data_IF_543972815142
#
_entry.id   IF_543972815142
#
_cell.length_a   1.000
_cell.length_b   1.000
_cell.length_c   1.000
_cell.angle_alpha   90.00
_cell.angle_beta   90.00
_cell.angle_gamma   90.00
#
_symmetry.space_group_name_H-M   'P 1'
#
loop_
_entity.id
_entity.type
_entity.pdbx_description
1 polymer ?
#
# COMPACT_ATOMS: atom_id res chain seq x y z
N UNK A 1 -19.39 4.88 -26.41
CA UNK A 1 -19.36 3.11 -25.58
C UNK A 1 -17.65 3.62 -25.49
N UNK A 2 -16.93 3.69 -23.91
CA UNK A 2 -15.46 3.37 -23.52
C UNK A 2 -15.08 2.11 -24.40
N UNK A 3 -14.34 2.36 -25.23
CA UNK A 3 -13.50 1.00 -26.49
C UNK A 3 -12.31 0.17 -25.26
N UNK A 4 -12.44 1.15 -23.93
CA UNK A 4 -11.14 0.44 -23.29
C UNK A 4 -12.03 -0.47 -22.20
N UNK A 5 -13.69 -0.42 -22.27
CA UNK A 5 -14.39 -1.21 -21.29
C UNK A 5 -14.20 -2.81 -20.78
N UNK A 6 -14.05 -3.15 -22.26
CA UNK A 6 -13.82 -4.63 -22.32
C UNK A 6 -12.23 -4.92 -21.88
N UNK A 7 -11.62 -4.73 -22.19
CA UNK A 7 -9.57 -5.02 -21.73
C UNK A 7 -9.95 -4.46 -19.77
N UNK A 8 -10.36 -3.27 -19.73
CA UNK A 8 -10.96 -3.24 -17.84
C UNK A 8 -11.66 -4.02 -17.47
N UNK A 9 -12.86 -4.40 -17.83
CA UNK A 9 -13.03 -5.62 -17.65
C UNK A 9 -12.56 -7.18 -17.20
N UNK A 10 -11.94 -7.17 -17.93
CA UNK A 10 -11.85 -8.57 -18.20
C UNK A 10 -9.83 -8.70 -17.19
N UNK A 11 -9.36 -7.57 -16.69
CA UNK A 11 -8.49 -7.26 -16.51
C UNK A 11 -8.85 -7.39 -15.09
N UNK A 12 -10.30 -6.75 -14.70
CA UNK A 12 -10.49 -6.60 -13.23
C UNK A 12 -10.68 -7.78 -12.56
N UNK A 13 -11.32 -9.19 -13.45
CA UNK A 13 -11.87 -10.38 -12.97
C UNK A 13 -10.47 -11.22 -12.84
N UNK A 14 -9.58 -10.97 -13.91
CA UNK A 14 -8.64 -11.41 -13.55
C UNK A 14 -7.65 -11.00 -12.62
N UNK A 15 -7.02 -10.15 -12.02
CA UNK A 15 -6.39 -9.87 -10.88
C UNK A 15 -6.68 -10.11 -9.56
N UNK A 16 -7.96 -9.89 -9.61
CA UNK A 16 -8.71 -10.47 -8.62
C UNK A 16 -8.41 -11.88 -8.55
N UNK A 17 -8.94 -12.64 -9.32
CA UNK A 17 -9.00 -14.12 -9.64
C UNK A 17 -7.21 -14.21 -9.14
N UNK A 18 -6.23 -13.99 -9.74
CA UNK A 18 -4.97 -13.88 -9.29
C UNK A 18 -4.89 -13.40 -7.44
N UNK A 19 -5.53 -12.36 -7.13
CA UNK A 19 -5.27 -12.36 -5.55
C UNK A 19 -5.66 -13.36 -4.70
N UNK A 20 -6.34 -14.46 -5.23
CA UNK A 20 -7.45 -15.33 -4.67
C UNK A 20 -8.37 -14.64 -3.33
N UNK A 21 -8.94 -13.16 -3.75
CA UNK A 21 -9.78 -12.46 -3.09
C UNK A 21 -11.13 -12.78 -3.53
N UNK A 22 -12.15 -13.12 -2.92
CA UNK A 22 -13.70 -13.02 -3.27
C UNK A 22 -14.48 -11.60 -3.24
N UNK A 23 -14.03 -10.76 -2.70
CA UNK A 23 -14.54 -9.23 -2.33
C UNK A 23 -14.52 -8.47 -4.00
N UNK A 24 -16.12 -8.77 -4.01
CA UNK A 24 -17.00 -7.87 -5.70
C UNK A 24 -16.73 -6.91 -5.44
N UNK A 25 -16.52 -6.08 -4.35
CA UNK A 25 -16.66 -4.34 -4.59
C UNK A 25 -14.68 -4.05 -4.77
N UNK A 26 -13.99 -5.05 -5.04
CA UNK A 26 -12.61 -4.61 -5.03
C UNK A 26 -12.68 -4.43 -6.47
N UNK A 27 -13.17 -5.67 -7.32
CA UNK A 27 -13.38 -6.24 -8.82
C UNK A 27 -14.39 -5.03 -9.22
N UNK A 28 -15.28 -4.97 -8.80
CA UNK A 28 -16.18 -3.35 -9.15
C UNK A 28 -14.98 -2.02 -9.29
N UNK A 29 -14.50 -1.98 -8.05
CA UNK A 29 -13.22 -0.80 -8.45
C UNK A 29 -12.76 -0.39 -9.33
N UNK A 30 -11.86 -1.87 -9.89
CA UNK A 30 -10.96 -1.65 -10.47
C UNK A 30 -11.49 -1.57 -12.39
N UNK A 31 -12.98 -2.14 -12.25
CA UNK A 31 -13.56 -2.22 -13.35
C UNK A 31 -14.57 -0.76 -13.52
N UNK A 32 -14.81 -0.23 -12.38
CA UNK A 32 -15.20 1.44 -12.54
C UNK A 32 -14.23 2.52 -12.70
N UNK A 33 -12.93 2.07 -12.21
CA UNK A 33 -11.77 3.13 -12.08
C UNK A 33 -10.80 3.18 -13.80
N UNK A 34 -11.08 3.62 -14.40
CA UNK A 34 -10.24 4.45 -15.39
C UNK A 34 -8.71 4.09 -15.33
N UNK A 35 -7.55 3.43 -15.67
CA UNK A 35 -6.53 3.75 -15.40
C UNK A 35 -6.06 4.91 -16.31
N UNK A 36 -6.72 5.19 -17.86
CA UNK A 36 -6.31 6.10 -18.74
C UNK A 36 -5.66 7.38 -17.97
N UNK A 37 -6.12 8.09 -17.18
CA UNK A 37 -5.93 9.77 -16.75
C UNK A 37 -4.88 9.68 -15.91
N UNK A 38 -4.65 8.57 -15.16
CA UNK A 38 -3.42 8.33 -14.06
C UNK A 38 -2.14 7.69 -14.66
N UNK A 39 -2.34 7.21 -16.04
CA UNK A 39 -1.40 6.82 -16.86
C UNK A 39 -0.51 8.39 -17.57
N UNK A 40 -1.45 9.08 -17.59
CA UNK A 40 -0.96 10.24 -19.04
C UNK A 40 -0.98 9.78 -20.16
N UNK A 41 -0.05 10.45 -20.78
CA UNK A 41 -0.15 9.93 -22.62
C UNK A 41 0.47 9.09 -22.89
N UNK A 42 0.32 8.25 -23.57
CA UNK A 42 1.17 6.99 -24.14
C UNK A 42 2.29 7.81 -25.13
N UNK A 43 3.21 6.80 -25.59
CA UNK A 43 3.53 5.42 -25.38
C UNK A 43 4.17 5.37 -24.14
N UNK A 44 3.64 4.20 -23.26
CA UNK A 44 3.95 4.07 -21.72
C UNK A 44 5.26 3.36 -21.60
N UNK A 45 5.70 3.18 -20.53
CA UNK A 45 6.87 2.34 -20.33
C UNK A 45 6.56 1.89 -18.71
N UNK A 46 6.72 0.20 -19.20
CA UNK A 46 5.94 -0.70 -18.26
C UNK A 46 7.33 -1.75 -18.06
N UNK A 47 6.75 -2.64 -16.75
CA UNK A 47 8.06 -3.47 -16.25
C UNK A 47 7.36 -4.34 -15.36
N UNK A 48 8.03 -6.14 -15.77
CA UNK A 48 7.87 -6.83 -14.50
C UNK A 48 9.17 -6.44 -13.18
N UNK A 49 8.43 -6.19 -12.22
CA UNK A 49 9.21 -5.63 -11.23
C UNK A 49 11.13 -6.23 -10.91
N UNK A 50 11.83 -5.57 -11.10
CA UNK A 50 13.16 -6.25 -11.21
C UNK A 50 13.98 -6.48 -12.51
N UNK A 51 13.36 -5.79 -13.52
CA UNK A 51 13.66 -6.37 -14.87
C UNK A 51 13.25 -4.75 -15.51
N UNK A 52 13.75 -4.66 -16.83
CA UNK A 52 14.41 -3.32 -17.79
C UNK A 52 12.90 -2.95 -17.91
N UNK A 53 12.73 -1.69 -17.76
CA UNK A 53 11.42 -1.23 -18.67
C UNK A 53 11.27 -1.41 -20.28
N UNK A 54 10.07 -1.55 -20.89
CA UNK A 54 10.06 -1.93 -22.21
C UNK A 54 8.94 -0.80 -22.29
N UNK A 55 8.71 0.09 -23.81
CA UNK A 55 8.19 1.29 -23.73
C UNK A 55 6.64 0.81 -24.78
N UNK A 56 5.69 0.59 -24.83
CA UNK A 56 4.12 0.43 -25.33
C UNK A 56 4.68 0.80 -26.84
N UNK A 57 4.57 0.04 -27.57
CA UNK A 57 4.31 0.52 -29.26
C UNK A 57 3.37 1.76 -29.83
N UNK A 58 2.48 2.03 -29.04
CA UNK A 58 1.66 3.09 -29.27
C UNK A 58 0.73 3.54 -27.73
N UNK A 59 -0.32 4.43 -27.77
CA UNK A 59 -1.02 4.91 -26.68
C UNK A 59 -2.51 3.65 -26.74
N UNK A 60 -2.43 2.66 -27.72
CA UNK A 60 -3.51 2.02 -27.33
C UNK A 60 -3.89 1.11 -25.82
N UNK A 61 -4.86 1.44 -25.22
CA UNK A 61 -5.21 1.59 -24.05
C UNK A 61 -5.34 -0.12 -23.03
N UNK A 62 -5.33 -1.13 -24.46
CA UNK A 62 -5.39 -2.40 -24.35
C UNK A 62 -4.20 -2.82 -23.11
N UNK A 63 -2.57 -1.46 -23.48
CA UNK A 63 -1.43 -2.32 -22.86
C UNK A 63 -1.69 -1.41 -21.28
N UNK A 64 -2.21 -0.56 -20.95
CA UNK A 64 -2.65 -0.07 -19.49
C UNK A 64 -3.06 -1.35 -18.59
N UNK A 65 -4.36 -2.00 -19.29
CA UNK A 65 -4.98 -3.05 -18.45
C UNK A 65 -4.08 -4.39 -18.11
N UNK A 66 -3.09 -4.57 -18.07
CA UNK A 66 -1.81 -5.74 -17.34
C UNK A 66 -1.23 -5.53 -16.05
N UNK A 67 -1.22 -6.97 -16.10
CA UNK A 67 -0.63 -6.88 -14.20
C UNK A 67 0.68 -6.52 -14.14
N UNK A 68 1.00 -5.48 -14.64
CA UNK A 68 2.33 -5.01 -14.76
C UNK A 68 2.52 -3.42 -13.58
N UNK A 69 3.85 -3.39 -13.59
CA UNK A 69 4.24 -1.97 -13.49
C UNK A 69 4.03 -1.17 -14.54
N UNK A 70 3.43 0.24 -14.21
CA UNK A 70 3.61 1.36 -15.14
C UNK A 70 4.34 2.16 -14.39
N UNK A 71 5.16 3.27 -15.55
CA UNK A 71 6.24 3.74 -14.80
C UNK A 71 5.33 5.23 -15.18
N UNK A 72 5.54 5.88 -14.08
CA UNK A 72 4.88 7.28 -13.60
C UNK A 72 6.66 8.03 -14.35
N UNK A 73 7.40 7.96 -14.10
CA UNK A 73 8.79 8.13 -14.25
C UNK A 73 9.77 7.61 -14.00
N UNK A 74 9.83 6.54 -15.37
CA UNK A 74 11.25 5.69 -15.55
C UNK A 74 12.42 5.74 -14.75
N UNK A 75 12.75 7.30 -15.24
CA UNK A 75 14.42 7.34 -14.36
C UNK A 75 14.51 7.56 -13.24
N UNK A 76 13.30 7.76 -12.65
CA UNK A 76 13.66 7.70 -10.86
C UNK A 76 12.79 6.24 -10.09
N UNK A 77 12.26 5.23 -11.17
CA UNK A 77 11.84 4.11 -10.85
C UNK A 77 10.22 4.36 -10.58
N UNK A 78 9.67 5.36 -10.33
CA UNK A 78 8.36 5.75 -9.57
C UNK A 78 6.97 5.33 -10.91
N UNK A 79 6.53 4.22 -10.35
CA UNK A 79 5.50 3.55 -10.49
C UNK A 79 4.11 3.86 -10.31
N UNK A 80 2.90 3.21 -11.23
CA UNK A 80 1.61 2.54 -10.52
C UNK A 80 1.92 1.53 -10.39
N UNK A 81 1.95 0.57 -9.21
CA UNK A 81 2.06 -0.62 -8.81
C UNK A 81 1.46 -1.52 -9.05
N UNK A 82 1.76 -3.06 -9.17
CA UNK A 82 1.18 -4.04 -9.84
C UNK A 82 -0.16 -4.26 -9.30
N UNK A 83 -1.09 -4.23 -10.18
CA UNK A 83 -2.45 -4.36 -9.96
C UNK A 83 -3.19 -5.53 -9.60
N UNK A 84 -2.46 -6.75 -9.35
CA UNK A 84 -2.81 -8.02 -8.11
C UNK A 84 -2.52 -7.96 -6.61
N UNK A 85 -0.94 -7.65 -6.57
CA UNK A 85 -0.29 -7.26 -5.49
C UNK A 85 -1.16 -6.23 -5.00
N UNK A 86 -1.71 -5.40 -5.64
CA UNK A 86 -2.43 -4.44 -4.90
C UNK A 86 -4.05 -4.53 -4.69
N UNK A 87 -4.64 -5.73 -5.60
CA UNK A 87 -6.11 -6.01 -5.11
C UNK A 87 -6.05 -7.48 -3.89
N UNK A 88 -4.42 -7.75 -3.68
CA UNK A 88 -4.00 -9.08 -2.35
C UNK A 88 -4.19 -7.44 -1.49
N UNK A 89 -3.31 -6.63 -1.49
CA UNK A 89 -3.18 -5.76 -0.26
C UNK A 89 -4.56 -5.27 0.59
N UNK A 90 -5.30 -4.68 -0.62
CA UNK A 90 -6.78 -3.94 -0.23
C UNK A 90 -7.24 -5.15 0.30
N UNK A 91 -7.83 -6.39 -0.07
CA UNK A 91 -8.43 -7.44 0.78
C UNK A 91 -7.61 -7.41 1.88
N UNK A 92 -6.78 -7.75 1.99
CA UNK A 92 -6.46 -7.83 3.09
C UNK A 92 -6.83 -6.67 4.44
N UNK A 93 -6.36 -5.41 3.72
CA UNK A 93 -6.87 -4.46 4.59
C UNK A 93 -8.56 -4.49 4.97
N UNK A 94 -9.56 -4.91 4.35
CA UNK A 94 -11.29 -5.32 4.77
C UNK A 94 -11.59 -3.91 5.02
N UNK A 95 -11.42 -3.16 3.81
CA UNK A 95 -11.51 -1.55 3.92
C UNK A 95 -13.55 -1.67 3.34
N UNK A 96 -13.81 -0.95 4.88
CA UNK A 96 -15.34 -0.83 4.72
C UNK A 96 -16.09 0.76 4.07
N UNK A 97 -17.32 0.38 3.57
CA UNK A 97 -17.77 1.36 3.42
C UNK A 97 -18.06 2.71 4.70
N UNK A 98 -17.77 4.08 3.99
CA UNK A 98 -17.78 4.91 5.52
C UNK A 98 -16.42 4.84 6.51
N UNK A 99 -15.12 3.88 5.90
CA UNK A 99 -14.08 4.13 6.43
C UNK A 99 -13.09 5.25 6.07
N UNK A 100 -12.58 5.98 7.30
CA UNK A 100 -11.29 7.23 6.88
C UNK A 100 -10.35 6.30 6.36
N UNK A 101 -10.00 6.68 5.45
CA UNK A 101 -8.64 5.48 5.04
C UNK A 101 -7.65 6.85 4.98
N UNK A 102 -6.21 7.09 4.93
CA UNK A 102 -5.45 7.69 4.71
C UNK A 102 -4.12 6.91 3.83
N UNK A 103 -3.49 7.72 2.91
CA UNK A 103 -2.83 7.03 1.78
C UNK A 103 -1.49 7.82 1.99
N UNK A 104 -0.29 7.26 2.08
CA UNK A 104 1.02 7.57 1.82
C UNK A 104 2.01 6.98 0.57
N UNK A 105 1.91 7.94 -0.29
CA UNK A 105 2.73 8.05 -1.38
C UNK A 105 1.43 8.08 -2.37
N UNK A 106 1.21 9.08 -3.01
CA UNK A 106 -0.25 9.15 -3.78
C UNK A 106 0.25 8.64 -5.12
N UNK A 107 1.14 8.93 -5.27
CA UNK A 107 1.45 9.28 -7.15
C UNK A 107 1.29 9.95 -8.00
N UNK A 108 0.17 9.45 -9.08
CA UNK A 108 -0.71 10.11 -10.19
C UNK A 108 -2.27 9.72 -9.28
N UNK A 109 -2.21 9.07 -8.60
CA UNK A 109 -3.98 9.41 -7.70
C UNK A 109 -4.65 7.75 -7.99
N UNK A 110 -4.16 6.96 -8.62
CA UNK A 110 -4.61 5.33 -9.24
C UNK A 110 -4.83 4.92 -8.52
N UNK A 111 -3.98 4.41 -7.41
CA UNK A 111 -4.74 3.80 -6.13
C UNK A 111 -5.71 4.36 -4.82
N UNK A 112 -5.64 6.07 -5.07
CA UNK A 112 -6.08 6.49 -4.37
C UNK A 112 -7.82 6.52 -4.51
N UNK A 113 -7.83 6.56 -6.23
CA UNK A 113 -9.42 6.55 -7.16
C UNK A 113 -10.03 4.89 -6.07
N UNK A 114 -9.29 3.89 -6.66
CA UNK A 114 -9.69 2.07 -5.64
C UNK A 114 -10.28 2.79 -4.53
N UNK A 115 -9.42 3.36 -3.76
CA UNK A 115 -9.90 3.53 -1.78
C UNK A 115 -10.78 4.31 -1.81
N UNK A 116 -11.38 5.25 -2.83
CA UNK A 116 -12.30 6.57 -2.58
C UNK A 116 -12.99 5.33 -3.35
N UNK A 117 -13.82 4.63 -4.06
CA UNK A 117 -14.46 3.88 -4.74
C UNK A 117 -15.27 2.78 -3.34
N UNK A 118 -13.48 2.14 -2.52
CA UNK A 118 -14.11 1.19 -1.50
C UNK A 118 -15.06 1.73 -0.83
N UNK A 119 -14.74 2.70 0.07
CA UNK A 119 -14.94 3.71 1.27
C UNK A 119 -16.21 4.17 0.58
N UNK A 120 -16.60 4.90 -0.52
CA UNK A 120 -17.79 5.32 -1.30
C UNK A 120 -18.28 6.64 -0.38
N UNK A 121 -19.09 7.31 -0.68
CA UNK A 121 -19.25 9.31 -0.94
C UNK A 121 -19.30 9.53 0.94
N UNK A 122 -19.61 7.85 1.56
CA UNK A 122 -19.99 8.49 2.84
C UNK A 122 -18.81 8.56 3.49
N UNK A 123 -17.66 7.47 2.97
CA UNK A 123 -16.01 7.42 3.73
C UNK A 123 -14.99 8.93 3.11
N UNK A 124 -13.71 8.83 3.54
CA UNK A 124 -12.74 9.87 3.70
C UNK A 124 -11.31 9.34 3.21
N UNK A 125 -10.75 9.76 1.88
CA UNK A 125 -9.37 9.28 1.41
C UNK A 125 -8.52 10.68 1.79
N UNK A 126 -7.76 10.75 2.64
CA UNK A 126 -6.98 11.82 2.51
C UNK A 126 -5.24 11.29 2.39
N UNK A 127 -5.17 11.70 1.00
CA UNK A 127 -3.75 11.37 0.56
C UNK A 127 -2.33 12.19 0.71
N UNK A 128 -1.32 11.52 0.72
CA UNK A 128 -0.24 12.76 0.88
C UNK A 128 0.78 12.19 0.19
N UNK A 129 1.35 12.68 -0.50
CA UNK A 129 2.45 13.18 -1.42
C UNK A 129 3.27 13.80 -1.36
N UNK A 130 4.64 13.92 -1.40
CA UNK A 130 5.75 14.33 -1.46
C UNK A 130 6.46 15.41 -2.67
N UNK A 131 6.20 14.70 -3.79
CA UNK A 131 6.57 14.89 -5.48
C UNK A 131 5.73 16.04 -5.49
N UNK A 132 5.96 17.13 -5.70
CA UNK A 132 5.04 18.15 -6.11
C UNK A 132 4.49 17.61 -7.32
N UNK A 133 4.97 17.45 -8.92
CA UNK A 133 4.81 17.30 -9.93
C UNK A 133 3.55 16.28 -10.30
N UNK A 134 3.73 14.88 -9.11
CA UNK A 134 2.83 13.73 -8.62
C UNK A 134 1.43 14.43 -8.15
N UNK A 135 1.99 14.88 -7.27
CA UNK A 135 0.74 15.74 -5.90
C UNK A 135 -0.25 16.71 -7.37
N UNK A 136 0.28 17.41 -8.26
CA UNK A 136 -0.20 18.43 -9.52
C UNK A 136 -0.92 17.24 -10.26
N UNK A 137 -0.81 16.11 -10.42
CA UNK A 137 -1.03 15.52 -11.78
C UNK A 137 -2.13 14.37 -10.36
N UNK A 138 -2.15 13.91 -9.37
CA UNK A 138 -2.77 13.56 -8.61
C UNK A 138 -4.22 14.58 -8.74
N UNK A 139 -4.14 15.48 -8.13
CA UNK A 139 -5.04 16.57 -7.46
C UNK A 139 -5.73 16.51 -9.18
N UNK A 140 -5.68 17.00 -10.05
CA UNK A 140 -6.13 17.09 -11.59
C UNK A 140 -6.87 15.55 -11.84
N UNK A 141 -6.56 14.50 -11.55
CA UNK A 141 -7.11 13.62 -11.83
C UNK A 141 -8.53 12.94 -10.92
N UNK A 142 -8.16 13.61 -9.45
CA UNK A 142 -9.26 13.15 -8.25
C UNK A 142 -9.75 14.20 -7.89
N UNK A 143 -9.65 15.15 -9.20
CA UNK A 143 -10.87 16.76 -9.03
C UNK A 143 -12.60 16.50 -8.37
N UNK A 144 -13.11 15.18 -9.18
CA UNK A 144 -14.12 15.17 -9.16
C UNK A 144 -14.38 14.14 -7.89
N UNK A 145 -13.81 13.87 -7.19
CA UNK A 145 -13.96 12.96 -6.04
C UNK A 145 -13.74 13.77 -4.52
N UNK A 146 -15.23 13.92 -4.29
CA UNK A 146 -15.47 15.47 -3.57
C UNK A 146 -14.74 14.95 -1.82
N UNK A 147 -14.52 13.53 -1.79
CA UNK A 147 -14.45 12.85 -0.44
C UNK A 147 -13.13 12.14 -0.25
N UNK A 148 -12.04 13.04 -1.35
CA UNK A 148 -10.78 12.76 -1.51
C UNK A 148 -9.96 13.97 -1.06
N UNK A 149 -9.48 13.85 -0.31
CA UNK A 149 -8.17 15.20 -0.02
C UNK A 149 -7.00 14.50 0.12
N UNK A 150 -6.14 15.56 -1.06
CA UNK A 150 -4.68 15.93 -1.39
C UNK A 150 -3.97 16.54 -0.74
N UNK A 151 -2.51 16.11 -0.08
CA UNK A 151 -2.01 17.58 0.70
C UNK A 151 -0.51 16.64 0.16
N UNK A 152 0.26 18.03 -0.12
CA UNK A 152 1.26 17.72 -1.09
C UNK A 152 2.48 18.32 -0.08
N UNK A 153 2.72 17.24 0.76
CA UNK A 153 3.66 17.05 2.08
C UNK A 153 3.72 15.70 2.78
N UNK A 154 4.80 15.43 3.47
CA UNK A 154 5.25 14.04 3.80
C UNK A 154 4.12 13.62 4.97
N UNK A 155 3.89 12.44 4.23
CA UNK A 155 3.80 11.72 5.23
C UNK A 155 3.59 11.26 6.34
N UNK A 156 4.81 11.06 6.53
CA UNK A 156 5.96 11.38 7.80
C UNK A 156 5.90 12.05 9.07
N UNK A 157 6.14 13.20 8.49
CA UNK A 157 5.66 14.71 9.31
C UNK A 157 4.95 15.29 9.71
N UNK A 158 3.25 15.15 8.74
CA UNK A 158 2.35 15.74 9.09
C UNK A 158 2.01 14.84 9.70
N UNK A 159 1.01 15.56 10.83
CA UNK A 159 -0.49 15.29 11.53
C UNK A 159 -1.51 14.39 10.88
N UNK A 160 -1.21 13.16 10.85
CA UNK A 160 -2.35 12.45 9.89
C UNK A 160 -3.34 12.48 11.09
N UNK A 161 -4.83 12.43 10.10
CA UNK A 161 -6.06 12.23 10.85
C UNK A 161 -6.45 11.10 11.67
N UNK A 162 -7.33 10.75 11.89
CA UNK A 162 -7.70 9.63 12.79
C UNK A 162 -8.59 8.82 11.76
N UNK A 163 -7.71 7.49 11.70
CA UNK A 163 -8.03 6.78 10.37
C UNK A 163 -8.33 5.32 10.68
N UNK A 164 -9.28 5.09 10.01
CA UNK A 164 -9.52 3.46 10.03
C UNK A 164 -8.82 2.20 9.20
N UNK A 165 -8.26 3.37 8.30
CA UNK A 165 -7.08 2.41 7.71
C UNK A 165 -5.86 3.53 7.19
N UNK A 166 -4.57 2.91 7.38
CA UNK A 166 -3.38 3.57 6.65
C UNK A 166 -2.78 2.70 5.72
N UNK A 167 -3.28 3.19 4.50
CA UNK A 167 -2.37 2.31 3.35
C UNK A 167 -1.44 2.88 2.74
N UNK A 168 0.20 2.12 3.03
CA UNK A 168 1.47 2.99 2.60
C UNK A 168 1.61 2.60 1.07
N UNK A 169 1.97 2.99 -0.36
CA UNK A 169 2.62 3.15 -1.04
C UNK A 169 4.18 3.19 -1.50
N UNK A 170 4.86 3.36 -0.11
CA UNK A 170 6.20 3.69 -0.01
C UNK A 170 7.47 3.06 1.01
N UNK A 171 8.10 2.02 0.30
CA UNK A 171 8.59 1.21 1.60
C UNK A 171 9.52 1.98 2.56
N UNK A 172 9.56 1.29 3.73
CA UNK A 172 9.81 1.95 5.32
C UNK A 172 11.05 0.62 5.84
N UNK A 173 12.14 1.23 6.59
CA UNK A 173 12.54 0.54 7.21
C UNK A 173 12.07 0.20 8.55
N UNK A 174 10.97 0.45 9.25
CA UNK A 174 10.69 0.40 10.45
C UNK A 174 9.05 1.18 10.43
N UNK A 175 8.20 0.29 11.63
CA UNK A 175 7.10 1.21 11.46
C UNK A 175 6.77 2.81 12.22
N UNK A 176 6.23 3.31 11.08
CA UNK A 176 6.24 4.74 11.93
C UNK A 176 5.00 4.98 13.35
N UNK A 177 5.85 5.37 14.23
CA UNK A 177 4.69 6.01 15.59
C UNK A 177 4.17 6.75 14.92
N UNK A 178 4.41 7.69 14.21
CA UNK A 178 2.63 8.38 13.94
C UNK A 178 1.94 8.21 13.27
N UNK A 179 2.35 6.79 12.46
CA UNK A 179 1.25 6.47 11.51
C UNK A 179 0.71 5.06 12.49
N UNK A 180 1.39 5.15 13.60
CA UNK A 180 0.34 4.17 14.55
C UNK A 180 -0.38 4.44 15.40
N UNK A 181 -0.15 6.00 15.78
CA UNK A 181 -0.71 6.69 16.36
C UNK A 181 -2.03 7.35 16.05
N UNK A 182 -2.39 7.41 14.73
CA UNK A 182 -3.30 8.15 14.34
C UNK A 182 -4.18 6.75 13.87
N UNK A 183 -3.88 5.72 14.62
CA UNK A 183 -4.61 4.75 13.66
C UNK A 183 -6.37 4.30 14.49
N UNK A 184 -6.85 4.60 15.32
CA UNK A 184 -8.23 4.23 15.88
C UNK A 184 -8.24 2.93 16.53
N UNK A 185 -8.72 2.28 17.22
CA UNK A 185 -8.80 1.21 18.17
C UNK A 185 -9.42 0.12 16.64
N UNK A 186 -8.55 -0.87 16.61
CA UNK A 186 -9.36 -1.41 15.79
C UNK A 186 -8.65 -1.39 14.09
N UNK A 187 -8.43 -0.37 13.74
CA UNK A 187 -7.47 0.48 12.64
C UNK A 187 -6.39 -0.70 12.15
N UNK A 188 -6.17 -0.46 10.91
CA UNK A 188 -5.19 -1.15 10.33
C UNK A 188 -3.89 -0.14 9.34
N UNK A 189 -2.86 -0.62 9.64
CA UNK A 189 -1.69 -0.25 8.89
C UNK A 189 -1.31 -1.41 8.00
N UNK A 190 -1.20 -0.78 6.50
CA UNK A 190 -0.60 -1.41 6.01
C UNK A 190 0.19 -1.06 5.10
N UNK A 191 1.65 -1.74 5.40
CA UNK A 191 3.13 -0.99 4.40
C UNK A 191 4.22 -1.76 4.07
N UNK A 192 4.87 -1.45 3.36
CA UNK A 192 6.14 -2.22 2.61
C UNK A 192 7.28 -2.22 4.28
N UNK A 193 7.30 -3.24 4.69
CA UNK A 193 8.43 -2.93 5.58
C UNK A 193 9.61 -4.04 4.49
N UNK A 194 10.41 -2.47 3.70
CA UNK A 194 10.79 -3.07 2.39
C UNK A 194 11.85 -1.97 2.31
N UNK A 195 12.67 -1.34 2.93
CA UNK A 195 13.65 -0.09 2.23
C UNK A 195 14.16 -0.02 1.36
N UNK A 196 14.62 1.10 0.92
CA UNK A 196 15.06 1.25 -0.63
C UNK A 196 16.16 -0.19 -1.11
N UNK A 197 15.70 -0.47 -2.09
CA UNK A 197 16.72 -1.44 -2.96
C UNK A 197 16.14 -3.15 -1.97
N UNK A 198 15.55 -3.18 -0.80
CA UNK A 198 15.41 -4.51 -0.07
C UNK A 198 13.84 -5.04 -0.60
N UNK A 199 13.68 -6.20 -1.18
CA UNK A 199 13.21 -7.32 -1.52
C UNK A 199 12.42 -7.47 0.12
N UNK A 200 11.26 -6.94 0.66
CA UNK A 200 10.85 -7.00 2.00
C UNK A 200 9.46 -7.77 1.64
N UNK A 201 8.66 -7.28 2.95
CA UNK A 201 7.30 -7.73 2.86
C UNK A 201 5.89 -6.60 3.29
N UNK A 202 5.21 -6.83 2.85
CA UNK A 202 3.80 -5.98 3.60
C UNK A 202 3.22 -6.64 4.38
N UNK A 203 3.71 -5.51 5.68
CA UNK A 203 3.15 -5.81 7.00
C UNK A 203 1.88 -5.58 6.85
N UNK A 204 0.94 -6.00 7.66
CA UNK A 204 -0.25 -5.63 8.32
C UNK A 204 -0.27 -5.47 9.83
N UNK A 205 -0.51 -4.60 10.19
CA UNK A 205 -0.65 -3.95 12.02
C UNK A 205 -2.39 -3.82 12.46
N UNK A 206 -2.87 -4.90 12.79
CA UNK A 206 -3.80 -3.70 13.29
C UNK A 206 -3.21 -3.17 14.99
N UNK A 207 -4.15 -2.32 15.35
CA UNK A 207 -4.47 -1.21 16.93
C UNK A 207 -4.94 -1.95 17.39
N UNK A 208 -4.33 -2.92 18.72
CA UNK A 208 -5.50 -3.27 19.89
C UNK A 208 -6.45 -2.25 20.55
N UNK A 209 -7.30 -3.23 20.65
CA UNK A 209 -8.16 -2.47 21.52
C UNK A 209 -7.69 -2.07 22.97
N UNK A 210 -6.88 -2.74 23.50
CA UNK A 210 -6.26 -2.82 24.98
C UNK A 210 -4.94 -4.33 24.76
N UNK A 211 -3.98 -3.56 25.74
CA UNK A 211 -2.51 -4.08 25.78
C UNK A 211 -1.09 -3.79 24.71
N UNK A 212 -0.17 -4.14 24.97
CA UNK A 212 0.82 -3.25 24.52
C UNK A 212 0.67 -4.33 23.13
N UNK A 213 0.64 -5.46 23.03
CA UNK A 213 1.12 -5.56 21.53
C UNK A 213 -0.16 -5.45 20.48
N UNK A 214 0.54 -5.96 19.11
CA UNK A 214 -0.58 -5.81 18.20
C UNK A 214 -0.63 -6.96 17.27
N UNK A 215 -1.49 -6.77 16.75
CA UNK A 215 -1.57 -8.03 15.52
C UNK A 215 -1.05 -7.66 14.78
N UNK A 216 -0.04 -8.79 13.79
CA UNK A 216 0.67 -8.43 12.61
C UNK A 216 0.95 -9.17 11.76
N UNK A 217 1.10 -9.33 11.11
CA UNK A 217 1.16 -10.46 10.24
C UNK A 217 1.76 -9.56 8.45
N UNK A 218 2.71 -10.51 7.69
CA UNK A 218 2.84 -10.12 6.38
C UNK A 218 2.10 -10.88 5.26
N UNK A 219 1.67 -10.15 4.30
CA UNK A 219 0.34 -10.54 3.77
C UNK A 219 0.94 -10.86 2.55
N UNK A 220 2.46 -10.53 2.02
CA UNK A 220 3.29 -10.87 1.12
C UNK A 220 4.57 -10.38 0.91
N UNK A 221 5.49 -11.14 0.25
CA UNK A 221 6.58 -10.54 -0.43
C UNK A 221 6.57 -8.96 -0.71
N UNK A 222 6.97 -7.56 -1.19
CA UNK A 222 7.22 -6.76 -1.92
C UNK A 222 8.11 -5.95 -2.27
N UNK A 223 8.66 -5.31 -2.70
CA UNK A 223 9.67 -4.28 -2.81
C UNK A 223 8.80 -3.26 -3.47
N UNK A 224 9.18 -1.73 -3.02
CA UNK A 224 9.02 -0.86 -3.40
C UNK A 224 10.13 0.71 -3.57
N UNK A 225 9.85 1.85 -4.05
CA UNK A 225 10.78 2.84 -3.88
C UNK A 225 10.65 3.60 -2.34
N UNK A 226 11.28 4.25 -1.83
CA UNK A 226 11.83 4.26 -0.16
C UNK A 226 11.25 5.10 0.10
N UNK A 227 10.19 4.93 0.91
CA UNK A 227 9.70 6.34 1.98
C UNK A 227 10.89 7.20 2.43
N UNK A 228 10.71 8.80 2.16
CA UNK A 228 11.79 9.21 2.84
C UNK A 228 11.39 9.76 3.95
N UNK A 229 12.46 9.77 4.89
CA UNK A 229 12.20 10.16 6.41
C UNK A 229 12.13 8.61 6.76
N UNK A 230 12.15 7.77 6.46
CA UNK A 230 12.07 6.17 6.91
C UNK A 230 12.89 5.07 6.49
N UNK A 231 14.04 5.42 5.77
CA UNK A 231 15.20 4.12 5.41
C UNK A 231 16.01 4.82 6.45
N UNK A 232 16.55 3.39 6.44
CA UNK A 232 18.12 3.23 8.02
C UNK A 232 18.56 1.91 6.61
N UNK A 233 19.57 1.87 6.33
CA UNK A 233 20.67 1.31 5.68
C UNK A 233 20.81 0.16 6.45
N UNK A 234 21.56 -0.11 7.78
CA UNK A 234 21.67 -1.12 8.87
C UNK A 234 20.53 -1.86 8.81
N UNK A 235 19.46 -0.92 8.84
CA UNK A 235 18.34 -2.01 9.58
C UNK A 235 17.44 -2.44 8.25
N UNK A 236 17.94 -1.97 7.00
CA UNK A 236 17.80 -2.56 5.74
C UNK A 236 18.68 -3.80 5.46
N UNK A 237 19.59 -3.91 5.53
CA UNK A 237 20.29 -5.19 5.60
C UNK A 237 20.31 -6.15 6.84
N UNK A 238 19.74 -6.34 7.95
CA UNK A 238 19.30 -7.15 8.82
C UNK A 238 17.53 -7.33 8.41
N UNK A 239 16.85 -6.45 7.64
CA UNK A 239 15.62 -6.98 7.27
C UNK A 239 16.06 -8.26 6.01
N UNK A 240 16.87 -7.65 5.29
CA UNK A 240 17.00 -8.65 4.27
C UNK A 240 17.44 -9.92 4.92
N UNK A 241 18.46 -9.96 5.69
CA UNK A 241 18.57 -11.25 6.37
C UNK A 241 17.43 -11.67 6.88
N UNK A 242 17.01 -11.35 7.66
CA UNK A 242 15.99 -11.48 8.35
C UNK A 242 14.39 -12.62 7.16
N UNK A 243 14.36 -11.83 5.93
CA UNK A 243 13.52 -12.30 5.24
C UNK A 243 14.22 -13.59 4.31
N UNK A 244 15.21 -14.09 4.76
CA UNK A 244 15.68 -15.18 4.34
C UNK A 244 14.96 -16.34 4.68
N UNK A 245 14.20 -16.35 6.00
CA UNK A 245 13.79 -17.05 7.10
C UNK A 245 12.14 -17.20 6.98
N UNK A 246 11.51 -17.63 7.60
CA UNK A 246 10.13 -17.70 7.96
C UNK A 246 9.41 -16.62 7.86
N UNK A 247 9.03 -15.95 7.03
CA UNK A 247 8.72 -14.13 7.23
C UNK A 247 7.23 -14.39 7.18
N UNK A 248 6.68 -15.69 6.74
CA UNK A 248 4.92 -15.50 7.13
C UNK A 248 4.96 -16.25 9.07
N UNK A 249 5.61 -16.83 9.24
CA UNK A 249 5.78 -16.70 11.24
C UNK A 249 5.42 -15.89 11.62
N UNK A 250 5.38 -14.08 11.35
CA UNK A 250 5.42 -12.98 12.19
C UNK A 250 3.46 -13.06 12.69
N UNK A 251 3.30 -12.42 13.71
CA UNK A 251 1.91 -12.98 14.24
C UNK A 251 2.09 -11.30 15.37
N UNK A 252 3.24 -10.94 15.64
CA UNK A 252 2.54 -9.60 16.47
C UNK A 252 3.98 -8.46 16.50
N UNK A 253 3.31 -7.23 16.76
CA UNK A 253 4.68 -6.13 16.59
C UNK A 253 4.24 -6.10 18.29
N UNK A 254 5.72 -5.56 18.33
CA UNK A 254 5.66 -4.71 20.17
C UNK A 254 6.72 -3.64 20.19
N UNK A 255 5.62 -2.69 20.76
CA UNK A 255 6.40 -1.72 20.58
C UNK A 255 7.32 -1.02 21.45
N UNK A 256 7.71 -1.54 23.09
CA UNK A 256 8.20 -1.66 23.77
C UNK A 256 8.70 -3.04 24.46
N UNK A 257 10.13 -2.82 25.41
CA UNK A 257 10.78 -3.97 26.06
C UNK A 257 11.20 -4.54 25.59
N UNK A 258 12.13 -5.40 25.86
CA UNK A 258 12.77 -6.30 25.24
C UNK A 258 12.51 -7.67 24.01
N UNK A 259 13.17 -7.46 23.13
CA UNK A 259 12.37 -8.85 22.63
C UNK A 259 12.70 -10.39 23.28
N UNK A 260 11.98 -11.48 23.09
CA UNK A 260 12.33 -12.78 23.63
C UNK A 260 12.43 -13.56 22.71
N UNK A 261 12.59 -15.07 23.28
CA UNK A 261 12.50 -15.94 22.09
C UNK A 261 11.77 -16.03 21.24
N UNK A 262 10.76 -15.49 20.91
CA UNK A 262 9.98 -15.34 19.95
C UNK A 262 10.00 -14.77 18.54
N UNK A 263 11.61 -13.75 19.31
CA UNK A 263 11.52 -12.56 18.40
C UNK A 263 11.73 -13.35 16.81
N UNK A 264 11.23 -12.22 16.08
CA UNK A 264 11.42 -13.59 14.39
C UNK A 264 12.42 -11.72 13.92
N UNK A 265 12.52 -10.39 14.50
CA UNK A 265 13.14 -9.26 13.99
C UNK A 265 13.04 -8.36 14.58
N UNK A 266 14.16 -7.95 15.55
CA UNK A 266 14.26 -6.65 16.14
C UNK A 266 15.23 -5.13 15.31
N UNK A 267 14.35 -4.05 15.66
CA UNK A 267 14.97 -2.98 15.42
C UNK A 267 14.98 -1.85 16.78
N UNK A 268 15.43 -0.78 16.83
CA UNK A 268 15.87 -0.16 17.88
C UNK A 268 14.56 0.00 19.02
N UNK A 269 13.69 0.17 18.63
CA UNK A 269 12.46 0.55 20.03
C UNK A 269 11.04 -0.33 19.24
N UNK A 270 11.47 -1.47 18.89
CA UNK A 270 10.79 -2.14 18.55
C UNK A 270 11.10 -3.72 17.98
N UNK A 271 9.68 -4.51 17.85
CA UNK A 271 10.28 -6.08 17.41
C UNK A 271 9.17 -7.13 16.97
N UNK A 272 9.11 -7.73 15.84
CA UNK A 272 8.44 -8.38 15.70
C UNK A 272 8.26 -9.83 16.09
N UNK A 273 7.30 -10.56 16.73
CA UNK A 273 7.18 -11.63 16.98
C UNK A 273 6.64 -12.70 16.37
N UNK A 274 6.55 -14.21 16.45
CA UNK A 274 6.62 -15.39 16.10
C UNK A 274 4.87 -16.04 17.06
N UNK A 275 4.97 -15.08 17.98
CA UNK A 275 3.45 -15.58 19.12
C UNK A 275 2.60 -14.81 18.56
N UNK A 276 1.18 -15.11 18.94
CA UNK A 276 0.28 -14.17 18.57
C UNK A 276 -0.29 -13.21 19.96
N UNK A 277 -1.45 -12.07 19.53
CA UNK A 277 -1.41 -11.46 20.51
C UNK A 277 -2.49 -11.87 21.67
N UNK A 278 -2.30 -12.56 22.99
CA UNK A 278 -3.11 -13.09 23.72
C UNK A 278 -4.61 -12.03 23.46
N UNK A 279 -5.44 -13.31 23.30
CA UNK A 279 -7.22 -12.17 23.44
C UNK A 279 -7.56 -11.90 24.80
N UNK A 280 -7.69 -11.02 25.48
CA UNK A 280 -7.99 -10.09 27.08
C UNK A 280 -9.50 -11.13 26.96
N UNK A 281 -9.11 -12.95 27.68
CA UNK A 281 -10.12 -12.98 28.51
C UNK A 281 -10.47 -14.54 27.73
N UNK A 282 -9.53 -15.23 28.25
CA UNK A 282 -9.40 -17.00 28.39
C UNK A 282 -8.90 -17.01 29.82
N UNK A 283 -9.70 -16.83 30.74
CA UNK A 283 -8.67 -17.49 31.97
C UNK A 283 -10.59 -18.46 31.86
#
# INVERSE_FOLDING_TARGET
MDPSEKYRSFYASLICASAKHDDARIEEAFRAVRREPFAGPGPWWMTIGGHPYVQTPDDDPAFLYQNLLLALDHERGINIGQPAAHALWLGACAIRPADTVVQIGVGSGYYTAILAHLVGPRGRVCGYEIDEAMAVRARENLKDLSHVELRMQSGVEAELPAADVIYVCAGAAKPSRSWLNSLRPGGRLLFPLAPQGVFGGMLLITRPGTGPAWPATFVSRAAFIGCVGLQDEEGGRRLSEAFSGAWDAVRSLHLDGPPDDSCWFAGDDWWLSTQEVAEPGTD
#
